data_IF_555737880318
#
_entry.id   IF_555737880318
#
_cell.length_a   1.000
_cell.length_b   1.000
_cell.length_c   1.000
_cell.angle_alpha   90.00
_cell.angle_beta   90.00
_cell.angle_gamma   90.00
#
_symmetry.space_group_name_H-M   'P 1'
#
loop_
_entity.id
_entity.type
_entity.pdbx_description
1 polymer ?
#
# COMPACT_ATOMS: atom_id res chain seq x y z
N UNK A 1 18.43 18.84 11.90
CA UNK A 1 17.08 18.61 12.59
C UNK A 1 16.77 17.38 11.66
N UNK A 2 16.67 16.48 12.69
CA UNK A 2 15.97 14.75 12.01
C UNK A 2 14.59 15.59 11.47
N UNK A 3 13.98 15.33 10.76
CA UNK A 3 12.38 15.80 10.24
C UNK A 3 11.54 14.73 11.16
N UNK A 4 10.80 15.65 11.33
CA UNK A 4 9.78 13.99 12.29
C UNK A 4 9.36 13.39 10.81
N UNK A 5 9.17 12.25 11.16
CA UNK A 5 8.11 11.63 10.59
C UNK A 5 6.73 11.48 10.50
N UNK A 6 6.14 11.40 10.07
CA UNK A 6 4.49 11.27 10.29
C UNK A 6 4.18 9.90 10.28
N UNK A 7 3.45 9.66 10.99
CA UNK A 7 2.83 8.20 11.50
C UNK A 7 1.30 8.37 10.99
N UNK A 8 0.79 7.14 9.94
CA UNK A 8 -0.60 7.15 9.20
C UNK A 8 -0.94 5.93 9.46
N UNK A 9 -2.41 5.46 9.19
CA UNK A 9 -3.06 4.21 9.90
C UNK A 9 -3.85 4.15 8.42
N UNK A 10 -4.00 2.62 7.91
CA UNK A 10 -4.36 2.81 6.80
C UNK A 10 -5.63 1.74 6.86
N UNK A 11 -6.73 1.65 6.66
CA UNK A 11 -7.79 0.89 7.11
C UNK A 11 -8.64 1.01 4.83
N UNK A 12 -8.96 -0.24 4.70
CA UNK A 12 -9.75 -0.48 3.38
C UNK A 12 -11.39 -0.26 3.78
N UNK A 13 -12.21 -0.42 4.73
CA UNK A 13 -13.23 -0.69 5.01
C UNK A 13 -13.66 -0.21 6.46
N UNK A 14 -14.99 0.16 6.76
CA UNK A 14 -15.52 0.67 8.05
C UNK A 14 -15.74 -0.32 8.99
N UNK A 15 -15.50 -1.67 8.65
CA UNK A 15 -15.60 -2.62 9.42
C UNK A 15 -14.06 -2.89 10.12
N UNK A 16 -13.29 -2.87 9.23
CA UNK A 16 -12.01 -2.82 10.01
C UNK A 16 -11.64 -1.81 10.89
N UNK A 17 -11.50 -0.61 10.68
CA UNK A 17 -11.29 0.64 11.05
C UNK A 17 -12.63 0.31 12.62
N UNK A 18 -13.11 0.04 12.92
CA UNK A 18 -13.83 -0.01 13.69
C UNK A 18 -12.84 -0.92 15.12
N UNK A 19 -12.64 -2.39 14.44
CA UNK A 19 -11.16 -2.91 14.95
C UNK A 19 -10.14 -2.51 15.53
N UNK A 20 -9.53 -1.09 15.46
CA UNK A 20 -8.57 -0.23 15.18
C UNK A 20 -7.69 -1.25 16.86
N UNK A 21 -8.53 -1.33 17.73
CA UNK A 21 -7.93 -1.72 19.02
C UNK A 21 -7.36 -3.01 18.79
N UNK A 22 -7.98 -3.80 17.70
CA UNK A 22 -7.86 -5.52 17.84
C UNK A 22 -6.21 -5.53 17.26
N UNK A 23 -6.53 -4.95 15.82
CA UNK A 23 -5.35 -4.63 15.19
C UNK A 23 -3.87 -3.87 15.90
N UNK A 24 -4.21 -2.87 16.66
CA UNK A 24 -3.10 -1.90 17.54
C UNK A 24 -2.43 -3.17 18.77
N UNK A 25 -3.48 -3.85 18.82
CA UNK A 25 -3.13 -4.73 20.25
C UNK A 25 -1.75 -5.37 20.15
N UNK A 26 -0.78 -5.31 21.18
CA UNK A 26 0.06 -6.04 21.14
C UNK A 26 0.29 -7.26 22.08
N UNK A 27 0.59 -8.28 21.68
CA UNK A 27 0.75 -9.68 22.52
C UNK A 27 1.80 -10.34 22.65
N UNK A 28 2.29 -10.35 24.04
CA UNK A 28 3.53 -11.17 24.15
C UNK A 28 3.48 -12.55 23.65
N UNK A 29 3.95 -12.13 22.72
CA UNK A 29 3.89 -14.34 21.75
C UNK A 29 4.79 -15.27 23.26
N UNK A 30 5.63 -14.22 24.36
CA UNK A 30 5.69 -15.36 25.57
C UNK A 30 4.93 -15.56 26.23
N UNK A 31 3.64 -15.21 26.67
CA UNK A 31 2.72 -15.46 27.21
C UNK A 31 1.84 -16.41 26.68
N UNK A 32 1.73 -16.83 25.85
CA UNK A 32 1.19 -17.69 24.70
C UNK A 32 1.51 -18.97 24.99
N UNK A 33 0.56 -19.81 25.73
CA UNK A 33 0.87 -21.56 25.58
C UNK A 33 1.71 -21.83 23.98
N UNK A 34 3.14 -22.72 24.47
CA UNK A 34 3.00 -23.26 22.84
C UNK A 34 2.43 -23.85 21.81
N UNK A 35 1.48 -24.49 22.92
CA UNK A 35 0.39 -25.92 22.48
C UNK A 35 -0.81 -24.56 21.29
N UNK A 36 -1.33 -23.52 22.11
CA UNK A 36 -2.09 -22.21 21.59
C UNK A 36 -1.82 -21.56 20.35
N UNK A 37 -0.17 -21.31 20.39
CA UNK A 37 0.43 -20.93 19.57
C UNK A 37 0.48 -21.80 18.52
N UNK A 38 0.36 -23.09 18.42
CA UNK A 38 0.56 -23.81 17.08
C UNK A 38 -0.74 -23.37 16.73
N UNK A 39 -1.97 -24.14 17.24
CA UNK A 39 -3.30 -23.87 17.10
C UNK A 39 -3.65 -22.72 16.28
N UNK A 40 -3.47 -21.52 16.95
CA UNK A 40 -3.49 -20.34 16.36
C UNK A 40 -2.84 -20.21 15.14
N UNK A 41 -1.81 -20.43 14.52
CA UNK A 41 -0.69 -20.12 14.01
C UNK A 41 -0.71 -21.46 12.91
N UNK A 42 -0.69 -22.78 12.94
CA UNK A 42 -1.02 -23.82 11.69
C UNK A 42 -1.81 -23.97 11.33
N UNK A 43 -1.64 -23.78 9.95
CA UNK A 43 -2.22 -24.19 8.39
C UNK A 43 -3.59 -23.40 8.29
N UNK A 44 -4.21 -22.10 8.82
CA UNK A 44 -5.10 -21.24 7.74
C UNK A 44 -4.47 -20.21 7.42
N UNK A 45 -4.37 -20.15 6.17
CA UNK A 45 -3.67 -19.14 4.89
C UNK A 45 -4.12 -17.54 5.49
N UNK A 46 -5.17 -17.45 6.12
CA UNK A 46 -5.51 -16.30 6.67
C UNK A 46 -4.99 -15.65 8.17
N UNK A 47 -4.21 -16.75 8.74
CA UNK A 47 -3.21 -16.47 9.89
C UNK A 47 -2.17 -15.93 9.61
N UNK A 48 -1.83 -16.13 8.20
CA UNK A 48 -0.10 -15.36 8.16
C UNK A 48 -0.41 -13.94 7.96
N UNK A 49 -1.57 -13.28 7.67
CA UNK A 49 -1.64 -12.09 8.14
C UNK A 49 -1.46 -11.30 9.45
N UNK A 50 -2.00 -12.05 10.15
CA UNK A 50 -2.12 -11.89 12.15
C UNK A 50 -0.59 -11.85 12.32
N UNK A 51 -0.31 -13.15 12.28
CA UNK A 51 1.20 -13.53 12.44
C UNK A 51 1.90 -12.28 12.26
N UNK A 52 2.01 -12.03 11.08
CA UNK A 52 3.01 -10.91 11.13
C UNK A 52 2.53 -9.65 11.19
N UNK A 53 1.43 -9.42 11.00
CA UNK A 53 0.99 -7.95 11.94
C UNK A 53 1.24 -7.86 13.81
N UNK A 54 1.09 -9.18 14.39
CA UNK A 54 2.04 -9.00 15.35
C UNK A 54 3.60 -8.52 15.69
N UNK A 55 4.17 -9.00 14.21
CA UNK A 55 5.47 -8.70 14.35
C UNK A 55 5.49 -7.37 14.03
N UNK A 56 4.97 -6.94 13.16
CA UNK A 56 4.80 -5.72 12.73
C UNK A 56 4.83 -4.69 13.75
N UNK A 57 3.95 -4.85 14.96
CA UNK A 57 3.88 -3.56 15.65
C UNK A 57 5.21 -3.57 17.15
N UNK A 58 6.34 -4.65 16.82
CA UNK A 58 7.30 -4.39 17.51
C UNK A 58 7.82 -3.30 16.99
N UNK A 59 7.88 -2.95 15.85
CA UNK A 59 8.40 -1.79 14.80
C UNK A 59 7.71 -0.50 15.30
N UNK A 60 6.64 -0.66 15.02
CA UNK A 60 5.23 0.31 15.38
C UNK A 60 5.66 0.92 16.92
N UNK A 61 5.94 -0.44 17.78
CA UNK A 61 5.70 -0.36 19.63
C UNK A 61 7.39 0.95 19.61
N UNK A 62 8.38 0.33 18.76
CA UNK A 62 9.75 1.30 18.53
C UNK A 62 9.44 2.92 18.20
N UNK A 63 9.12 2.87 17.07
CA UNK A 63 8.27 4.35 16.77
C UNK A 63 7.82 5.12 17.91
N UNK A 64 6.64 4.55 18.51
CA UNK A 64 5.74 5.07 19.68
C UNK A 64 6.55 5.34 21.06
N UNK A 65 7.63 4.47 21.62
CA UNK A 65 8.20 4.72 22.47
C UNK A 65 9.55 6.10 21.93
N UNK A 66 9.57 6.14 20.98
CA UNK A 66 10.27 7.30 20.22
C UNK A 66 9.45 9.04 20.21
N UNK A 67 8.14 8.53 20.50
CA UNK A 67 7.21 9.84 20.70
C UNK A 67 6.55 10.34 19.56
N UNK A 68 6.36 9.49 18.55
CA UNK A 68 5.77 9.32 17.87
C UNK A 68 4.54 8.86 17.82
N UNK A 69 3.32 9.43 17.40
CA UNK A 69 1.71 8.73 17.61
C UNK A 69 1.24 8.88 15.82
N UNK A 70 -0.10 8.17 16.08
CA UNK A 70 -0.92 7.91 14.79
C UNK A 70 -1.38 9.81 15.19
N UNK A 71 -0.92 10.16 13.28
CA UNK A 71 -1.95 11.82 12.81
C UNK A 71 -2.18 11.60 11.70
N UNK A 72 -2.77 10.19 11.01
CA UNK A 72 -3.40 10.53 9.80
C UNK A 72 -3.87 9.04 9.73
N UNK A 73 -5.30 8.74 9.24
CA UNK A 73 -5.95 8.10 8.73
C UNK A 73 -6.45 8.20 7.40
N UNK A 74 -5.45 7.11 6.50
CA UNK A 74 -6.09 6.73 5.45
C UNK A 74 -7.06 5.61 5.17
N UNK A 75 -8.59 5.92 4.30
CA UNK A 75 -9.58 5.41 4.61
C UNK A 75 -10.15 5.24 2.85
N UNK A 76 -10.22 3.93 2.39
CA UNK A 76 -10.76 3.51 1.15
C UNK A 76 -10.02 2.45 0.43
N UNK A 77 -10.31 2.08 -0.59
CA UNK A 77 -9.51 0.97 -1.53
C UNK A 77 -9.28 1.29 -2.92
N UNK A 78 -7.83 0.79 -2.60
CA UNK A 78 -7.11 1.33 -3.75
C UNK A 78 -6.64 0.22 -4.93
N UNK A 79 -7.14 -1.21 -4.74
CA UNK A 79 -7.13 -2.00 -5.33
C UNK A 79 -8.58 -2.88 -6.14
N UNK A 80 -9.44 -2.48 -6.01
CA UNK A 80 -10.41 -3.40 -6.00
C UNK A 80 -12.11 -2.35 -6.59
N UNK A 81 -12.65 -2.02 -7.64
CA UNK A 81 -13.65 -1.26 -7.51
C UNK A 81 -14.84 -1.29 -7.08
N UNK A 82 -15.14 -2.96 -6.55
CA UNK A 82 -16.07 -4.01 -6.01
C UNK A 82 -15.87 -3.43 -4.63
N UNK A 83 -15.17 -3.16 -3.98
CA UNK A 83 -14.58 -2.86 -2.80
C UNK A 83 -14.91 -1.41 -2.32
N UNK A 84 -14.78 -0.35 -3.48
CA UNK A 84 -14.96 0.75 -2.93
C UNK A 84 -15.89 1.25 -1.88
N UNK A 85 -15.90 1.93 -0.62
CA UNK A 85 -16.38 1.60 0.39
C UNK A 85 -17.60 2.93 -0.32
N UNK A 86 -18.93 2.45 0.17
CA UNK A 86 -20.39 3.28 0.18
C UNK A 86 -19.79 4.76 0.88
N UNK A 87 -20.44 5.59 0.53
CA UNK A 87 -20.33 7.23 1.11
C UNK A 87 -20.84 7.12 2.76
N UNK A 88 -21.57 6.55 3.62
CA UNK A 88 -22.03 6.76 4.71
C UNK A 88 -20.26 5.96 5.02
N UNK A 89 -20.08 4.55 4.68
CA UNK A 89 -18.85 4.59 5.22
C UNK A 89 -17.86 5.56 4.87
N UNK A 90 -17.11 6.10 4.21
CA UNK A 90 -16.54 7.05 4.57
C UNK A 90 -16.75 8.38 4.91
N UNK A 91 -17.69 8.55 5.58
CA UNK A 91 -18.52 10.03 6.30
C UNK A 91 -17.78 9.60 7.29
N UNK A 92 -18.73 8.33 7.99
CA UNK A 92 -18.17 7.59 9.04
C UNK A 92 -16.38 7.25 9.73
N UNK A 93 -15.61 6.64 8.99
CA UNK A 93 -14.51 7.02 8.87
C UNK A 93 -13.38 8.42 8.68
N UNK A 94 -14.35 9.41 8.24
CA UNK A 94 -13.98 11.17 8.38
C UNK A 94 -14.31 11.38 9.63
N UNK A 95 -15.58 11.52 10.37
CA UNK A 95 -15.69 11.41 12.10
C UNK A 95 -14.79 11.00 12.91
N UNK A 96 -14.87 9.85 12.62
CA UNK A 96 -13.74 9.13 13.53
C UNK A 96 -12.32 9.67 13.30
N UNK A 97 -11.93 9.92 12.32
CA UNK A 97 -10.78 10.99 11.65
C UNK A 97 -10.57 12.17 13.10
N UNK A 98 -11.75 12.72 12.80
CA UNK A 98 -11.89 14.03 13.41
C UNK A 98 -11.84 14.02 15.14
N UNK A 99 -12.49 13.12 15.63
CA UNK A 99 -12.37 12.75 17.21
C UNK A 99 -11.35 12.39 17.28
N UNK A 100 -10.28 11.71 17.01
CA UNK A 100 -8.86 11.19 17.37
C UNK A 100 -7.82 12.23 16.37
N UNK A 101 -8.10 13.01 16.31
CA UNK A 101 -7.86 14.83 16.27
C UNK A 101 -6.52 14.60 15.02
N UNK A 102 -7.19 13.55 14.14
CA UNK A 102 -6.06 13.01 12.79
C UNK A 102 -6.84 13.88 11.69
N UNK A 103 -5.73 13.84 10.75
CA UNK A 103 -6.13 14.32 9.22
C UNK A 103 -6.91 13.29 8.47
N UNK A 104 -6.81 13.23 7.75
CA UNK A 104 -8.02 12.46 6.65
C UNK A 104 -7.24 12.30 5.27
N UNK A 105 -7.23 10.89 4.91
CA UNK A 105 -6.43 11.05 3.72
C UNK A 105 -7.68 10.30 2.35
N UNK A 106 -8.36 10.19 1.80
CA UNK A 106 -9.41 8.84 0.90
C UNK A 106 -8.37 8.94 -0.12
N UNK A 107 -8.34 7.23 -0.10
CA UNK A 107 -7.88 6.30 -0.98
C UNK A 107 -8.93 5.71 -2.12
N UNK A 108 -8.12 6.39 -3.12
CA UNK A 108 -9.39 6.25 -4.30
C UNK A 108 -8.60 4.56 -5.21
N UNK A 109 -9.61 3.77 -5.62
CA UNK A 109 -9.27 2.62 -6.42
C UNK A 109 -9.14 2.41 -7.32
N UNK A 110 -7.75 1.87 -7.75
CA UNK A 110 -7.16 1.83 -9.70
C UNK A 110 -8.12 0.80 -10.80
N UNK A 111 -7.69 0.94 -11.67
CA UNK A 111 -8.51 0.64 -13.02
C UNK A 111 -10.16 0.71 -12.99
N UNK A 112 -10.96 1.57 -12.92
CA UNK A 112 -11.82 2.05 -12.50
C UNK A 112 -12.77 2.08 -13.35
N UNK A 113 -14.20 1.57 -13.82
CA UNK A 113 -15.13 1.43 -15.11
C UNK A 113 -15.69 2.81 -14.40
N UNK A 114 -16.42 3.33 -15.21
CA UNK A 114 -17.49 4.66 -15.22
C UNK A 114 -18.35 4.38 -13.52
N UNK A 115 -18.81 2.70 -13.56
CA UNK A 115 -19.27 2.36 -12.11
C UNK A 115 -18.42 2.86 -10.79
N UNK A 116 -17.34 2.30 -11.30
CA UNK A 116 -15.95 2.97 -9.87
C UNK A 116 -16.23 4.25 -9.90
N UNK A 117 -15.88 5.03 -10.64
CA UNK A 117 -15.78 6.42 -11.24
C UNK A 117 -16.80 7.24 -10.42
N UNK A 118 -18.02 7.00 -10.59
CA UNK A 118 -19.57 7.46 -10.12
C UNK A 118 -19.72 7.14 -8.35
N UNK A 119 -18.94 5.92 -8.11
CA UNK A 119 -18.63 5.96 -6.89
C UNK A 119 -17.63 6.83 -5.88
N UNK A 120 -16.09 6.89 -6.73
CA UNK A 120 -15.57 7.94 -6.22
C UNK A 120 -16.36 9.30 -5.97
N UNK A 121 -17.01 9.68 -7.03
CA UNK A 121 -17.54 11.03 -6.96
C UNK A 121 -18.32 11.26 -6.39
N UNK A 122 -19.38 10.53 -5.69
CA UNK A 122 -20.30 10.26 -4.67
C UNK A 122 -19.32 10.46 -3.25
N UNK A 123 -18.43 9.59 -2.70
CA UNK A 123 -17.59 9.85 -2.02
C UNK A 123 -16.60 11.10 -1.60
N UNK A 124 -16.29 11.50 -3.00
CA UNK A 124 -16.06 13.31 -3.06
C UNK A 124 -16.85 14.10 -2.52
N UNK A 125 -17.82 13.91 -3.38
CA UNK A 125 -19.05 14.99 -2.56
C UNK A 125 -19.82 15.12 -1.46
N UNK A 126 -19.86 13.69 -0.86
CA UNK A 126 -19.76 13.80 0.53
C UNK A 126 -18.73 14.38 1.27
N UNK A 127 -17.25 13.96 1.39
CA UNK A 127 -16.23 14.63 2.16
C UNK A 127 -16.10 16.49 1.54
N UNK A 128 -16.91 16.48 0.62
CA UNK A 128 -17.44 18.11 0.11
C UNK A 128 -18.40 18.56 1.28
N UNK A 129 -19.03 17.81 1.23
CA UNK A 129 -20.54 18.49 1.68
C UNK A 129 -20.44 18.40 3.74
N UNK A 130 -19.43 17.71 3.60
CA UNK A 130 -18.69 17.80 5.10
C UNK A 130 -17.94 18.39 5.58
N UNK A 131 -17.22 19.53 4.81
CA UNK A 131 -16.36 20.38 4.96
C UNK A 131 -15.18 19.74 4.54
N UNK A 132 -14.49 19.20 4.27
CA UNK A 132 -13.14 18.22 4.50
C UNK A 132 -12.19 18.79 3.34
N UNK A 133 -12.36 20.00 3.75
CA UNK A 133 -11.53 20.85 2.72
C UNK A 133 -10.01 20.77 2.76
N UNK A 134 -9.80 20.38 3.96
CA UNK A 134 -7.99 19.80 3.96
C UNK A 134 -8.12 18.35 3.69
N UNK A 135 -9.07 17.50 3.17
CA UNK A 135 -8.48 16.06 3.33
C UNK A 135 -7.58 15.77 2.01
N UNK A 136 -6.98 14.84 2.39
CA UNK A 136 -6.47 14.45 1.10
C UNK A 136 -6.37 13.55 0.14
N UNK A 137 -6.36 13.40 -1.11
CA UNK A 137 -6.96 12.74 -2.10
C UNK A 137 -5.89 11.63 -2.64
N UNK A 138 -5.54 9.97 -2.30
CA UNK A 138 -4.67 9.48 -3.18
C UNK A 138 -5.47 8.96 -4.36
N UNK A 139 -5.13 8.80 -5.10
CA UNK A 139 -5.34 9.01 -6.94
C UNK A 139 -4.52 7.78 -7.43
N UNK A 140 -5.42 7.00 -7.84
CA UNK A 140 -5.10 5.60 -8.11
C UNK A 140 -5.20 5.33 -9.51
N UNK A 141 -5.83 6.36 -10.59
CA UNK A 141 -6.42 5.81 -11.45
C UNK A 141 -6.42 7.56 -12.65
N UNK A 142 -6.15 7.24 -13.55
CA UNK A 142 -6.06 8.69 -14.25
C UNK A 142 -7.27 9.96 -14.75
N UNK A 143 -8.54 8.84 -14.63
CA UNK A 143 -9.56 8.85 -14.77
C UNK A 143 -10.21 9.59 -13.72
N UNK A 144 -10.28 9.51 -12.69
CA UNK A 144 -10.05 9.71 -11.28
C UNK A 144 -9.58 11.40 -10.65
N UNK A 145 -8.29 11.59 -11.57
CA UNK A 145 -7.15 12.89 -11.96
C UNK A 145 -8.31 13.84 -12.38
N UNK A 146 -8.74 13.23 -13.74
CA UNK A 146 -9.59 13.97 -14.48
C UNK A 146 -10.56 14.85 -13.72
N UNK A 147 -11.43 13.59 -13.43
CA UNK A 147 -12.65 13.47 -12.62
C UNK A 147 -12.46 14.76 -11.25
N UNK A 148 -11.14 14.54 -10.65
CA UNK A 148 -11.03 16.26 -9.92
C UNK A 148 -11.08 17.40 -10.14
N UNK A 149 -10.13 17.41 -11.08
CA UNK A 149 -9.34 18.68 -12.08
C UNK A 149 -10.89 19.26 -12.75
N UNK A 150 -12.04 18.43 -13.06
CA UNK A 150 -13.32 19.14 -13.64
C UNK A 150 -13.91 19.02 -12.59
N UNK A 151 -14.42 18.97 -11.45
CA UNK A 151 -15.50 18.58 -10.76
C UNK A 151 -14.83 19.46 -9.58
N UNK A 152 -13.94 18.93 -8.86
CA UNK A 152 -13.70 18.92 -7.40
C UNK A 152 -11.99 19.85 -7.56
N UNK A 153 -11.98 20.87 -8.23
CA UNK A 153 -10.87 21.99 -8.43
C UNK A 153 -10.18 22.68 -6.80
N UNK A 154 -10.96 22.16 -5.64
CA UNK A 154 -10.11 22.72 -4.36
C UNK A 154 -9.15 21.70 -3.59
N UNK A 155 -9.57 20.68 -4.37
CA UNK A 155 -8.35 19.40 -4.00
C UNK A 155 -7.52 19.43 -4.72
N UNK A 156 -7.30 20.39 -5.65
CA UNK A 156 -6.02 20.58 -6.27
C UNK A 156 -4.81 20.61 -5.25
N UNK A 157 -3.57 20.19 -5.58
CA UNK A 157 -2.67 20.83 -4.41
C UNK A 157 -2.89 19.83 -3.43
N UNK A 158 -3.94 19.05 -3.15
CA UNK A 158 -3.76 17.95 -1.92
C UNK A 158 -3.90 16.62 -2.55
N UNK A 159 -3.34 15.97 -3.43
CA UNK A 159 -3.39 14.95 -4.36
C UNK A 159 -2.33 14.28 -3.77
N UNK A 160 -1.86 12.62 -3.59
CA UNK A 160 -1.34 12.00 -3.61
C UNK A 160 -0.78 11.00 -4.61
N UNK A 161 -0.05 11.29 -5.29
CA UNK A 161 0.16 9.78 -6.48
C UNK A 161 0.55 8.57 -5.93
N UNK A 162 -0.53 8.01 -6.04
CA UNK A 162 -0.72 6.87 -5.15
C UNK A 162 0.03 5.69 -5.80
N UNK A 163 0.81 4.60 -4.95
CA UNK A 163 1.63 3.65 -5.71
C UNK A 163 1.45 2.85 -6.80
N UNK A 164 -0.17 3.01 -7.05
CA UNK A 164 -0.13 2.03 -8.71
C UNK A 164 -0.19 3.35 -9.91
N UNK A 165 0.14 4.56 -9.73
CA UNK A 165 0.54 5.14 -10.63
C UNK A 165 2.03 6.03 -10.65
N UNK A 166 2.59 5.68 -9.49
CA UNK A 166 3.94 5.33 -9.67
C UNK A 166 4.30 4.13 -10.24
N UNK A 167 5.08 4.40 -11.23
CA UNK A 167 6.46 2.93 -11.38
C UNK A 167 7.48 2.95 -10.80
N UNK A 168 7.13 1.50 -9.98
CA UNK A 168 7.86 1.54 -9.34
C UNK A 168 8.22 -0.24 -9.36
N UNK A 169 9.73 -0.66 -9.71
CA UNK A 169 9.97 -2.24 -9.92
C UNK A 169 9.82 -2.73 -8.59
N UNK A 170 9.21 -3.66 -7.88
CA UNK A 170 8.91 -4.67 -7.09
C UNK A 170 8.99 -5.78 -6.77
N UNK A 171 10.69 -6.32 -7.37
CA UNK A 171 11.24 -7.97 -6.81
C UNK A 171 11.03 -7.97 -5.62
N UNK A 172 10.53 -9.09 -5.61
CA UNK A 172 9.72 -10.28 -4.01
C UNK A 172 11.01 -11.30 -3.97
N UNK A 173 12.25 -11.29 -5.11
CA UNK A 173 12.78 -11.88 -5.35
C UNK A 173 14.27 -11.99 -5.12
N UNK A 174 14.88 -12.42 -4.30
CA UNK A 174 16.27 -12.14 -3.62
C UNK A 174 16.24 -10.90 -2.66
N UNK A 175 14.74 -10.90 -1.57
CA UNK A 175 14.84 -10.13 -0.72
C UNK A 175 15.87 -9.77 0.68
N UNK A 176 16.79 -11.48 0.31
CA UNK A 176 17.54 -11.54 1.68
C UNK A 176 18.76 -10.54 1.85
N UNK A 177 18.99 -9.60 2.36
CA UNK A 177 20.10 -9.36 2.56
C UNK A 177 21.47 -9.99 2.10
N UNK A 178 22.43 -9.76 1.31
CA UNK A 178 23.50 -10.41 0.80
C UNK A 178 23.34 -11.04 -0.17
N UNK A 179 22.19 -11.50 -0.64
CA UNK A 179 21.88 -12.40 -2.01
C UNK A 179 22.15 -11.22 -3.40
N UNK A 180 22.93 -11.82 -4.09
CA UNK A 180 23.12 -10.73 -5.30
C UNK A 180 22.32 -11.56 -6.21
N UNK A 181 22.28 -10.32 -7.26
CA UNK A 181 21.13 -10.64 -8.59
C UNK A 181 22.02 -11.55 -9.42
N UNK A 182 20.81 -12.33 -10.11
CA UNK A 182 21.72 -13.37 -10.84
C UNK A 182 22.30 -12.37 -12.09
N UNK A 183 23.24 -12.50 -12.68
CA UNK A 183 23.91 -11.38 -14.15
C UNK A 183 24.46 -12.93 -14.80
N UNK A 184 24.06 -12.68 -16.31
CA UNK A 184 24.73 -14.00 -17.55
C UNK A 184 25.92 -13.13 -17.72
N UNK A 185 26.80 -13.73 -17.68
CA UNK A 185 28.10 -13.05 -18.04
C UNK A 185 28.38 -13.74 -19.82
N UNK A 186 27.97 -14.40 -20.11
CA UNK A 186 28.07 -15.37 -21.72
C UNK A 186 28.11 -14.05 -22.84
N UNK A 187 29.45 -13.70 -23.54
CA UNK A 187 29.58 -13.04 -24.08
C UNK A 187 29.77 -11.09 -23.70
N UNK A 188 29.62 -10.85 -22.31
CA UNK A 188 29.43 -9.60 -21.91
C UNK A 188 31.31 -8.95 -21.69
N UNK A 189 32.21 -7.93 -21.74
CA UNK A 189 33.50 -7.85 -21.60
C UNK A 189 33.34 -6.96 -19.88
N UNK A 190 32.02 -6.06 -20.00
CA UNK A 190 32.06 -5.66 -18.68
C UNK A 190 31.78 -6.31 -17.04
N UNK A 191 32.76 -5.80 -15.63
CA UNK A 191 33.15 -6.41 -14.67
C UNK A 191 31.74 -6.94 -14.32
N UNK A 192 31.55 -7.78 -13.79
CA UNK A 192 29.89 -8.62 -12.98
C UNK A 192 29.43 -7.91 -12.22
N UNK A 193 30.50 -6.94 -11.16
CA UNK A 193 30.51 -5.88 -10.36
C UNK A 193 29.79 -4.54 -10.75
N UNK A 194 30.14 -4.58 -11.81
CA UNK A 194 29.61 -3.15 -12.08
C UNK A 194 28.30 -3.14 -13.05
N UNK A 195 28.08 -4.88 -13.59
CA UNK A 195 26.53 -5.07 -13.86
C UNK A 195 25.90 -5.18 -12.81
N UNK A 196 26.48 -5.88 -11.45
CA UNK A 196 25.14 -5.74 -10.47
C UNK A 196 24.99 -4.50 -9.93
N UNK A 197 25.68 -3.50 -10.20
CA UNK A 197 25.60 -1.91 -9.38
C UNK A 197 24.35 -1.33 -10.38
N UNK A 198 24.95 -1.62 -11.54
CA UNK A 198 23.75 -1.27 -12.86
C UNK A 198 22.52 -1.62 -12.97
N UNK A 199 22.43 -2.85 -12.49
CA UNK A 199 21.04 -3.27 -12.00
C UNK A 199 20.26 -3.14 -11.22
N UNK A 200 21.13 -2.77 -9.65
CA UNK A 200 19.96 -2.35 -8.73
C UNK A 200 20.19 -0.80 -8.71
N UNK A 201 20.82 0.12 -9.95
CA UNK A 201 20.65 1.54 -9.72
C UNK A 201 19.15 1.86 -10.48
N UNK A 202 19.17 0.96 -11.76
CA UNK A 202 17.69 0.68 -12.63
C UNK A 202 16.81 -0.16 -11.91
N UNK A 203 16.72 -0.82 -11.00
CA UNK A 203 15.38 -1.54 -10.26
C UNK A 203 15.10 -0.84 -9.01
N UNK A 204 15.87 0.37 -8.38
CA UNK A 204 15.94 1.66 -7.84
C UNK A 204 15.09 2.48 -8.29
N UNK A 205 15.52 2.60 -9.83
CA UNK A 205 14.22 3.66 -10.03
C UNK A 205 12.87 4.11 -10.22
N UNK A 206 12.71 4.81 -10.23
CA UNK A 206 10.88 4.79 -10.55
C UNK A 206 10.59 5.91 -11.78
N UNK A 207 9.13 6.02 -11.89
CA UNK A 207 8.90 7.18 -12.89
C UNK A 207 8.95 8.53 -12.73
N UNK A 208 8.88 8.66 -11.07
CA UNK A 208 9.28 10.16 -11.11
C UNK A 208 10.76 10.81 -11.34
N UNK A 209 11.94 9.84 -11.57
CA UNK A 209 13.07 10.18 -11.76
C UNK A 209 13.21 10.93 -13.27
N UNK A 210 12.06 10.52 -14.11
CA UNK A 210 11.68 11.33 -15.43
C UNK A 210 11.73 12.88 -15.31
N UNK A 211 12.31 13.51 -15.93
CA UNK A 211 12.13 15.21 -14.82
C UNK A 211 10.77 15.88 -16.02
N UNK A 212 10.58 15.62 -16.93
CA UNK A 212 9.80 15.96 -17.77
C UNK A 212 7.98 15.14 -17.28
N UNK A 213 7.65 14.00 -16.53
CA UNK A 213 6.60 13.22 -15.80
C UNK A 213 6.88 14.29 -14.39
N UNK A 214 7.75 14.47 -13.85
CA UNK A 214 8.00 15.10 -12.64
C UNK A 214 7.24 16.35 -12.45
N UNK A 215 7.91 17.05 -13.41
CA UNK A 215 7.01 18.51 -13.78
C UNK A 215 5.90 18.51 -13.78
N UNK A 216 4.92 17.17 -14.84
CA UNK A 216 3.68 17.23 -15.11
C UNK A 216 3.15 17.20 -13.78
N UNK A 217 3.15 16.17 -13.19
CA UNK A 217 3.05 15.54 -11.53
C UNK A 217 2.64 16.81 -11.02
N UNK A 218 3.70 17.58 -11.08
CA UNK A 218 3.37 18.97 -10.00
C UNK A 218 2.56 19.88 -10.51
N UNK A 219 2.60 20.08 -12.04
CA UNK A 219 1.38 20.91 -12.33
C UNK A 219 -0.22 20.71 -12.15
N UNK A 220 0.27 18.85 -12.15
CA UNK A 220 -1.51 18.18 -11.84
C UNK A 220 -1.83 18.37 -10.56
N UNK A 221 -1.18 19.33 -9.74
CA UNK A 221 -1.38 19.19 -8.48
C UNK A 221 -1.05 18.17 -7.54
N UNK A 222 -0.23 17.47 -7.56
CA UNK A 222 0.45 16.25 -6.55
C UNK A 222 0.96 17.20 -5.78
N UNK A 223 1.43 16.56 -4.25
CA UNK A 223 2.71 17.39 -3.64
C UNK A 223 2.76 16.15 -2.22
N UNK A 224 2.54 14.73 -2.40
CA UNK A 224 2.76 13.72 -1.96
C UNK A 224 2.39 12.65 -3.16
N UNK A 225 3.80 11.31 -2.34
CA UNK A 225 3.85 10.62 -3.60
C UNK A 225 3.39 8.83 -2.45
N UNK A 226 2.73 8.19 -2.52
CA UNK A 226 3.61 6.92 -1.90
C UNK A 226 4.25 5.59 -2.54
N UNK A 227 5.10 4.78 -1.95
CA UNK A 227 5.83 3.88 -2.17
C UNK A 227 5.90 2.93 -1.69
N UNK A 228 6.17 1.69 -2.43
CA UNK A 228 5.74 0.12 -1.61
C UNK A 228 7.41 0.01 -1.33
N UNK A 229 7.94 -0.66 0.30
CA UNK A 229 8.97 -1.45 0.26
C UNK A 229 9.90 -2.10 -0.25
N UNK A 230 10.82 -1.87 -0.93
CA UNK A 230 11.39 -2.79 -2.06
C UNK A 230 12.33 -3.49 -1.42
N UNK A 231 13.04 -4.79 -1.16
CA UNK A 231 14.28 -5.47 -1.45
C UNK A 231 15.44 -4.43 -1.71
N UNK A 232 15.04 -4.29 -2.86
CA UNK A 232 16.26 -3.80 -3.37
C UNK A 232 16.92 -1.98 -3.39
N UNK A 233 15.42 -1.27 -2.71
CA UNK A 233 15.82 -0.22 -2.21
C UNK A 233 14.37 0.88 -3.57
N UNK A 234 14.64 2.35 -3.05
CA UNK A 234 13.95 3.37 -3.84
C UNK A 234 15.31 4.12 -4.24
N UNK A 235 15.22 4.55 -5.38
CA UNK A 235 16.33 6.23 -5.81
C UNK A 235 15.20 7.18 -5.15
N UNK A 236 16.30 8.01 -4.52
CA UNK A 236 15.11 9.17 -4.43
C UNK A 236 17.01 10.08 -4.43
N UNK A 237 16.50 11.46 -5.25
CA UNK A 237 18.12 11.81 -5.76
C UNK A 237 18.07 13.14 -4.63
N UNK A 238 18.76 14.03 -4.27
CA UNK A 238 19.95 14.87 -3.51
C UNK A 238 18.52 15.64 -3.69
N UNK A 239 18.00 16.41 -2.57
CA UNK A 239 17.03 17.52 -2.18
C UNK A 239 15.75 16.66 -2.20
N UNK A 240 15.65 15.39 -3.08
CA UNK A 240 14.13 15.02 -3.59
C UNK A 240 13.24 15.57 -4.15
N UNK A 241 12.35 14.82 -4.42
CA UNK A 241 10.81 15.14 -5.66
C UNK A 241 10.53 16.38 -5.19
N UNK A 242 10.84 17.05 -4.19
CA UNK A 242 10.27 17.94 -3.81
C UNK A 242 8.20 18.25 -3.48
N UNK A 243 8.66 16.81 -3.12
CA UNK A 243 7.00 16.00 -2.63
C UNK A 243 7.36 15.14 -1.10
N UNK A 244 6.23 15.18 -0.80
CA UNK A 244 6.05 13.88 0.86
C UNK A 244 6.00 12.51 0.20
N UNK A 245 7.55 12.03 0.67
CA UNK A 245 7.50 10.25 0.31
C UNK A 245 6.52 9.60 1.51
N UNK A 246 5.02 8.89 0.88
CA UNK A 246 4.71 7.97 2.32
C UNK A 246 5.44 6.65 1.72
N UNK A 247 5.72 5.68 3.22
CA UNK A 247 5.71 4.29 2.42
C UNK A 247 4.55 3.65 3.35
N UNK A 248 4.69 2.70 2.39
CA UNK A 248 3.04 1.32 2.83
C UNK A 248 4.72 0.16 3.42
N UNK A 249 3.83 -0.21 4.98
CA UNK A 249 4.51 -0.78 5.82
C UNK A 249 3.29 -1.95 6.68
N UNK A 250 3.16 -2.89 6.76
CA UNK A 250 4.21 -4.00 6.33
C UNK A 250 3.84 -4.57 5.40
N UNK A 251 3.14 -3.88 4.06
CA UNK A 251 2.80 -4.84 3.58
C UNK A 251 2.94 -3.96 2.32
N UNK A 252 3.26 -4.74 0.87
CA UNK A 252 3.61 -4.16 -0.78
C UNK A 252 3.18 -5.27 -1.45
N UNK A 253 2.42 -4.19 -2.32
CA UNK A 253 1.85 -5.43 -3.38
C UNK A 253 3.15 -5.25 -4.50
N UNK A 254 3.12 -6.87 -5.17
CA UNK A 254 3.95 -7.20 -6.07
C UNK A 254 3.49 -6.79 -7.69
N UNK A 255 2.19 -7.33 -7.68
CA UNK A 255 1.55 -6.97 -9.24
C UNK A 255 -0.15 -7.44 -8.38
N UNK A 256 -0.92 -6.24 -9.50
CA UNK A 256 -2.36 -6.22 -9.24
C UNK A 256 -2.76 -6.88 -11.34
N UNK A 257 -4.57 -6.82 -10.83
CA UNK A 257 -4.90 -6.73 -12.30
C UNK A 257 -6.33 -6.38 -11.98
N UNK A 258 -6.82 -6.38 -13.52
CA UNK A 258 -8.36 -6.48 -13.18
C UNK A 258 -8.99 -7.53 -13.14
N UNK A 259 -8.21 -8.57 -13.84
CA UNK A 259 -9.14 -10.22 -13.49
C UNK A 259 -8.45 -10.49 -11.74
N UNK A 260 -9.56 -11.65 -11.70
CA UNK A 260 -9.49 -11.86 -10.29
C UNK A 260 -9.81 -13.00 -9.46
N UNK A 261 -8.24 -13.78 -9.33
CA UNK A 261 -8.29 -14.94 -9.72
C UNK A 261 -9.14 -15.84 -8.12
N UNK A 262 -9.24 -14.62 -6.77
CA UNK A 262 -9.87 -14.69 -5.58
C UNK A 262 -12.11 -14.83 -6.13
N UNK A 263 -11.80 -14.00 -7.09
CA UNK A 263 -13.22 -13.91 -7.59
C UNK A 263 -13.90 -15.12 -8.37
N UNK A 264 -12.26 -15.88 -9.30
CA UNK A 264 -12.49 -16.97 -9.69
C UNK A 264 -13.20 -18.40 -8.99
N UNK A 265 -12.88 -18.33 -7.46
CA UNK A 265 -13.53 -19.21 -6.54
C UNK A 265 -14.72 -19.74 -7.18
N UNK A 266 -15.61 -17.93 -7.15
CA UNK A 266 -17.45 -18.71 -7.14
C UNK A 266 -17.44 -18.44 -8.73
N UNK A 267 -16.67 -17.45 -9.45
CA UNK A 267 -17.27 -17.72 -10.94
C UNK A 267 -15.99 -17.87 -11.57
N UNK A 268 -15.62 -18.73 -11.99
CA UNK A 268 -13.89 -19.12 -13.13
C UNK A 268 -13.98 -18.52 -14.18
N UNK A 269 -15.13 -17.68 -14.58
CA UNK A 269 -14.64 -16.67 -15.49
C UNK A 269 -14.09 -15.64 -15.05
N UNK A 270 -13.57 -15.03 -13.93
CA UNK A 270 -13.43 -14.04 -13.33
C UNK A 270 -11.83 -14.25 -13.27
N UNK A 271 -11.27 -15.50 -13.17
CA UNK A 271 -10.05 -15.51 -13.12
C UNK A 271 -9.37 -14.95 -14.58
N UNK A 272 -9.98 -15.38 -15.81
CA UNK A 272 -9.16 -14.69 -16.80
C UNK A 272 -10.21 -13.30 -17.68
N UNK A 273 -11.24 -12.89 -17.35
CA UNK A 273 -12.08 -12.06 -18.52
C UNK A 273 -13.03 -11.12 -17.05
N UNK A 274 -12.98 -9.79 -17.43
CA UNK A 274 -13.76 -8.65 -16.55
C UNK A 274 -15.21 -9.67 -16.96
N UNK A 275 -15.88 -9.20 -16.02
CA UNK A 275 -17.11 -9.46 -15.94
C UNK A 275 -18.24 -8.30 -14.83
N UNK A 276 -19.14 -7.76 -15.47
CA UNK A 276 -19.93 -6.49 -15.25
C UNK A 276 -21.19 -6.97 -14.30
N UNK A 277 -21.28 -8.57 -14.09
CA UNK A 277 -21.74 -9.54 -13.07
C UNK A 277 -21.51 -8.73 -11.32
N UNK A 278 -22.57 -9.11 -10.42
CA UNK A 278 -21.87 -8.59 -9.03
C UNK A 278 -20.79 -9.38 -8.60
N UNK A 279 -19.93 -9.07 -8.14
CA UNK A 279 -18.73 -9.16 -7.39
C UNK A 279 -19.26 -10.26 -6.09
N UNK A 280 -19.24 -11.29 -5.72
CA UNK A 280 -19.57 -11.91 -4.46
C UNK A 280 -18.52 -11.78 -3.35
N UNK A 281 -17.46 -10.85 -3.61
CA UNK A 281 -16.21 -10.05 -2.45
C UNK A 281 -15.61 -11.52 -1.67
N UNK A 282 -15.01 -12.75 -2.49
CA UNK A 282 -14.70 -13.53 -1.38
C UNK A 282 -13.37 -13.69 -1.22
N UNK A 283 -12.72 -12.29 -1.76
CA UNK A 283 -11.28 -11.66 -0.75
C UNK A 283 -11.31 -11.22 0.67
N UNK A 284 -12.47 -10.80 1.05
CA UNK A 284 -12.95 -10.37 2.28
C UNK A 284 -13.13 -11.44 3.12
N UNK A 285 -13.00 -12.79 2.77
CA UNK A 285 -12.99 -14.44 3.27
C UNK A 285 -11.73 -14.88 3.25
N UNK A 286 -11.55 -15.16 1.77
CA UNK A 286 -10.07 -16.13 1.40
C UNK A 286 -9.29 -15.61 0.87
N UNK A 287 -8.24 -16.33 0.71
CA UNK A 287 -7.09 -15.95 -0.08
C UNK A 287 -6.88 -17.01 -1.09
N UNK A 288 -5.91 -16.83 -2.25
CA UNK A 288 -6.05 -17.71 -3.28
C UNK A 288 -4.44 -18.10 -3.20
N UNK A 289 -3.38 -18.14 -1.98
CA UNK A 289 -2.39 -17.94 -1.96
C UNK A 289 -1.73 -19.28 -2.61
N UNK A 290 -0.80 -19.32 -3.74
CA UNK A 290 -0.29 -21.02 -3.95
C UNK A 290 0.56 -21.85 -3.17
N UNK A 291 0.01 -22.76 -2.90
CA UNK A 291 0.77 -23.25 -1.75
C UNK A 291 2.10 -24.34 -2.15
N UNK A 292 2.78 -23.61 -3.79
CA UNK A 292 3.84 -23.94 -4.30
C UNK A 292 4.45 -23.11 -3.97
N UNK A 293 6.09 -22.89 -2.78
CA UNK A 293 6.55 -22.39 -2.42
C UNK A 293 8.06 -21.98 -3.54
N UNK A 294 7.86 -21.07 -4.55
CA UNK A 294 8.65 -20.57 -5.37
C UNK A 294 9.51 -19.54 -5.44
N UNK A 295 9.01 -18.74 -3.93
CA UNK A 295 9.41 -17.32 -3.82
C UNK A 295 9.85 -17.85 -2.36
N UNK A 296 11.49 -16.94 -2.40
CA UNK A 296 11.80 -16.64 -1.13
C UNK A 296 11.33 -16.19 0.14
N UNK A 297 10.68 -14.65 -0.22
CA UNK A 297 9.62 -14.52 0.75
C UNK A 297 8.15 -14.52 0.11
N UNK A 298 7.34 -15.13 1.47
CA UNK A 298 5.94 -15.64 1.28
C UNK A 298 4.82 -14.55 0.10
N UNK A 299 4.71 -15.13 -0.83
CA UNK A 299 3.42 -13.95 -1.14
C UNK A 299 2.20 -14.56 -1.03
N UNK A 300 1.05 -13.33 -0.89
CA UNK A 300 -0.36 -13.91 -0.70
C UNK A 300 -1.44 -13.67 -1.89
N UNK A 301 -2.18 -14.22 -2.13
CA UNK A 301 -3.21 -13.36 -3.84
C UNK A 301 -3.90 -13.25 -2.90
N UNK A 302 -4.72 -12.21 -2.78
CA UNK A 302 -5.78 -11.70 -2.60
C UNK A 302 -6.59 -10.73 -3.21
N UNK A 303 -7.77 -11.04 -3.85
CA UNK A 303 -8.52 -10.28 -4.43
C UNK A 303 -7.41 -10.17 -6.10
N UNK A 304 -7.11 -9.41 -6.35
CA UNK A 304 -6.79 -9.37 -7.78
C UNK A 304 -5.66 -9.27 -7.73
N UNK A 305 -5.13 -8.84 -6.16
CA UNK A 305 -3.48 -8.49 -5.72
C UNK A 305 -2.56 -9.42 -5.46
N UNK A 306 -1.50 -9.46 -5.29
CA UNK A 306 -0.45 -10.37 -5.09
C UNK A 306 0.53 -9.37 -4.22
N UNK A 307 0.75 -9.88 -2.81
CA UNK A 307 1.23 -9.04 -1.85
C UNK A 307 2.28 -9.55 -1.36
N UNK A 308 2.92 -9.17 -0.56
CA UNK A 308 4.62 -9.48 -0.07
C UNK A 308 4.65 -8.93 1.21
N UNK A 309 4.82 -9.47 2.34
CA UNK A 309 5.37 -8.92 3.73
C UNK A 309 6.69 -8.52 3.62
N UNK A 310 6.82 -7.49 4.26
CA UNK A 310 8.22 -6.52 3.86
C UNK A 310 9.16 -6.67 5.57
N UNK A 311 8.89 -7.35 6.44
CA UNK A 311 9.50 -7.41 7.33
C UNK A 311 11.02 -8.07 7.07
N UNK A 312 11.05 -8.72 6.23
CA UNK A 312 12.28 -9.22 6.26
C UNK A 312 13.59 -8.13 5.53
N UNK A 313 13.41 -7.02 5.11
CA UNK A 313 14.34 -5.66 4.64
C UNK A 313 13.47 -3.91 5.00
N UNK A 314 12.23 -4.02 6.07
CA UNK A 314 11.98 -3.03 6.48
C UNK A 314 13.00 -2.12 7.36
N UNK A 315 13.98 -3.30 7.82
CA UNK A 315 14.84 -2.71 9.20
C UNK A 315 15.64 -1.85 8.93
N UNK A 316 16.17 -1.93 7.12
CA UNK A 316 16.68 -1.34 6.54
C UNK A 316 16.07 0.19 6.12
N UNK A 317 14.82 -0.02 5.45
CA UNK A 317 14.09 1.71 5.77
C UNK A 317 14.25 2.20 6.92
N UNK A 318 13.72 1.79 8.13
CA UNK A 318 14.04 2.44 9.27
C UNK A 318 15.27 2.72 9.85
N UNK A 319 16.22 2.10 9.79
CA UNK A 319 17.52 2.66 10.43
C UNK A 319 18.51 3.17 9.01
N UNK A 320 18.61 2.65 7.90
CA UNK A 320 19.30 3.01 6.85
C UNK A 320 18.70 3.74 5.61
N UNK A 321 17.80 3.66 5.00
CA UNK A 321 17.46 4.60 4.02
C UNK A 321 17.19 6.09 4.15
N UNK A 322 17.74 6.44 3.09
CA UNK A 322 17.28 8.30 2.98
C UNK A 322 15.78 8.62 2.51
N UNK A 323 15.29 9.11 4.16
CA UNK A 323 14.50 10.00 4.19
C UNK A 323 12.92 9.25 3.22
N UNK A 324 12.29 9.35 4.29
CA UNK A 324 10.48 8.92 4.03
C UNK A 324 9.61 9.83 5.12
N UNK A 325 9.21 10.83 4.54
CA UNK A 325 8.25 11.89 5.62
C UNK A 325 7.30 11.47 6.41
N UNK A 326 6.26 10.22 5.49
CA UNK A 326 5.24 9.63 6.30
C UNK A 326 5.46 7.94 6.44
N UNK A 327 5.50 6.76 7.61
CA UNK A 327 5.11 5.88 7.15
C UNK A 327 3.15 5.30 7.43
N UNK A 328 3.19 4.36 6.45
CA UNK A 328 1.57 4.65 6.39
C UNK A 328 1.66 3.16 7.16
N UNK A 329 0.96 2.88 8.26
CA UNK A 329 0.81 1.15 8.60
C UNK A 329 -0.44 0.57 8.29
N UNK A 330 -0.42 -0.59 7.80
CA UNK A 330 -1.62 -1.08 7.16
C UNK A 330 -1.45 -2.45 8.12
N UNK A 331 -2.24 -2.32 8.96
CA UNK A 331 -2.47 -4.08 10.03
C UNK A 331 -2.75 -4.63 8.78
N UNK A 332 -3.60 -4.83 8.14
CA UNK A 332 -4.14 -5.85 7.26
C UNK A 332 -3.87 -5.73 6.05
N UNK A 333 -3.93 -6.71 5.36
CA UNK A 333 -3.98 -6.35 3.85
C UNK A 333 -5.27 -5.86 2.94
N UNK A 334 -4.73 -4.80 2.38
CA UNK A 334 -5.98 -3.73 2.21
C UNK A 334 -6.97 -3.91 0.91
N UNK A 335 -7.47 -4.99 1.13
CA UNK A 335 -8.70 -5.79 0.42
C UNK A 335 -10.15 -6.03 1.27
#
# INVERSE_FOLDING_TARGET
MSKKIELAIYFPDLHRLEMIDDFLKIIDAREIPSYLATVMFSLNPNNYEFTNNLSSLSWLQLFQNNGMDFSRLYFGQEFCQNLIPPSDEVDHAYYFSRQMEWDFTYVTGGYLTDVGIAKVVENLTCLRELGADDCEVVVNDWGVLNVIHRDFPELKGRLVLGRLLNKQTRMNLFAQPGVNFPVHMNGIETVEQEIRDMQVQSYRDVSLSNPVYLKEVHEWGFTNVDFDMTPQGIYRPEGGWDMTMGLYYPWSFIATARNCPTAGLADPVRTFVMTDKPCGKMCKKYNCTPLLIQFETPAVQRGPTLFTYVGDFAEHYFLHSPYYERLIFEPCLPI
#
